data_IF_108807961082
#
_entry.id   IF_108807961082
#
_cell.length_a   1.000
_cell.length_b   1.000
_cell.length_c   1.000
_cell.angle_alpha   90.00
_cell.angle_beta   90.00
_cell.angle_gamma   90.00
#
_symmetry.space_group_name_H-M   'P 1'
#
loop_
_entity.id
_entity.type
_entity.pdbx_description
1 polymer ?
#
# COMPACT_ATOMS: atom_id res chain seq x y z
N UNK A 1 0.65 -28.61 3.66
CA UNK A 1 -0.84 -28.48 2.96
C UNK A 1 -0.34 -28.74 1.46
N UNK A 2 0.85 -28.12 1.08
CA UNK A 2 1.23 -27.83 -0.21
C UNK A 2 2.11 -29.31 -0.97
N UNK A 3 2.35 -29.93 -0.27
CA UNK A 3 3.41 -31.14 -0.51
C UNK A 3 1.72 -32.53 -1.01
N UNK A 4 0.83 -32.04 0.08
CA UNK A 4 -0.51 -33.63 -0.33
C UNK A 4 -1.01 -32.93 -1.76
N UNK A 5 -1.42 -31.77 -1.82
CA UNK A 5 -1.85 -31.45 -2.91
C UNK A 5 -1.00 -31.21 -4.27
N UNK A 6 0.17 -31.05 -3.84
CA UNK A 6 1.07 -31.31 -5.70
C UNK A 6 1.37 -33.15 -6.09
N UNK A 7 1.52 -34.08 -4.44
CA UNK A 7 0.98 -35.24 -4.57
C UNK A 7 -0.15 -35.81 -5.31
N UNK A 8 -1.40 -35.47 -5.11
CA UNK A 8 -2.73 -35.87 -5.56
C UNK A 8 -2.65 -35.05 -6.96
N UNK A 9 -2.02 -34.18 -7.57
CA UNK A 9 -2.15 -33.44 -8.72
C UNK A 9 -1.37 -34.59 -9.81
N UNK A 10 -0.42 -34.71 -9.25
CA UNK A 10 1.00 -35.87 -9.91
C UNK A 10 0.23 -37.07 -10.08
N UNK A 11 -0.26 -37.86 -9.06
CA UNK A 11 -0.63 -38.64 -8.98
C UNK A 11 -2.06 -39.15 -9.92
N UNK A 12 -2.83 -37.89 -10.64
CA UNK A 12 -3.97 -37.87 -11.68
C UNK A 12 -3.24 -37.77 -13.01
N UNK A 13 -2.27 -36.48 -13.01
CA UNK A 13 -1.73 -36.35 -14.37
C UNK A 13 -0.82 -37.47 -14.67
N UNK A 14 0.08 -38.30 -14.20
CA UNK A 14 0.80 -39.36 -14.89
C UNK A 14 -0.32 -40.29 -15.44
N UNK A 15 -1.17 -40.81 -14.51
CA UNK A 15 -2.48 -41.79 -15.16
C UNK A 15 -3.44 -40.73 -16.19
N UNK A 16 -3.54 -39.62 -16.71
CA UNK A 16 -3.56 -38.98 -17.68
C UNK A 16 -3.32 -38.76 -19.01
N UNK A 17 -1.93 -39.19 -18.94
CA UNK A 17 -1.00 -39.42 -20.13
C UNK A 17 -1.17 -40.34 -20.59
N UNK A 18 -0.93 -41.75 -19.16
CA UNK A 18 -1.07 -43.12 -19.63
C UNK A 18 -2.51 -43.54 -20.24
N UNK A 19 -3.49 -43.27 -19.52
CA UNK A 19 -4.98 -43.46 -20.17
C UNK A 19 -5.34 -42.62 -21.13
N UNK A 20 -5.15 -41.46 -22.10
CA UNK A 20 -5.01 -41.08 -22.99
C UNK A 20 -4.72 -42.00 -24.10
N UNK A 21 -3.34 -42.75 -23.65
CA UNK A 21 -2.28 -43.69 -24.49
C UNK A 21 -3.21 -44.93 -24.92
N UNK A 22 -4.09 -45.19 -23.52
CA UNK A 22 -4.57 -47.12 -23.61
C UNK A 22 -6.18 -46.50 -23.92
N UNK A 23 -6.83 -45.35 -23.87
CA UNK A 23 -8.21 -45.38 -24.45
C UNK A 23 -8.80 -46.70 -25.81
N UNK A 24 -9.56 -47.19 -25.07
CA UNK A 24 -10.24 -48.04 -26.38
C UNK A 24 -10.57 -46.97 -27.88
N UNK A 25 -10.78 -48.22 -28.82
CA UNK A 25 -11.11 -47.51 -30.05
C UNK A 25 -12.57 -47.69 -30.21
N UNK A 26 -13.13 -46.40 -30.53
CA UNK A 26 -15.05 -46.39 -30.87
C UNK A 26 -14.91 -47.45 -31.95
N UNK A 27 -16.28 -48.44 -31.44
CA UNK A 27 -15.88 -49.51 -32.65
C UNK A 27 -16.99 -48.73 -33.62
N UNK A 28 -16.27 -49.29 -34.97
CA UNK A 28 -16.42 -49.07 -36.05
C UNK A 28 -18.21 -48.06 -36.77
N UNK A 29 -17.52 -46.55 -37.19
CA UNK A 29 -18.80 -46.47 -37.62
C UNK A 29 -17.92 -46.00 -39.44
N UNK A 30 -18.85 -46.60 -40.92
CA UNK A 30 -18.31 -46.55 -41.80
C UNK A 30 -17.74 -45.43 -42.39
N UNK A 31 -16.48 -45.88 -43.36
CA UNK A 31 -15.92 -44.87 -44.01
C UNK A 31 -16.33 -43.69 -44.72
N UNK A 32 -16.14 -42.98 -44.89
CA UNK A 32 -15.83 -41.58 -45.72
C UNK A 32 -16.32 -40.38 -44.87
N UNK A 33 -14.97 -39.87 -44.38
CA UNK A 33 -14.51 -38.40 -44.73
C UNK A 33 -13.40 -37.79 -44.07
N UNK A 34 -12.63 -37.70 -45.03
CA UNK A 34 -11.44 -36.78 -43.98
C UNK A 34 -11.01 -36.53 -42.69
N UNK A 35 -9.73 -37.63 -42.04
CA UNK A 35 -8.73 -36.82 -41.37
C UNK A 35 -7.94 -38.37 -41.06
N UNK A 36 -6.84 -37.64 -41.42
CA UNK A 36 -5.36 -38.64 -40.94
C UNK A 36 -5.81 -38.76 -39.27
N UNK A 37 -6.11 -39.79 -38.72
CA UNK A 37 -6.27 -40.20 -37.17
C UNK A 37 -4.53 -39.82 -36.57
N UNK A 38 -4.39 -38.84 -36.32
CA UNK A 38 -3.58 -38.44 -35.57
C UNK A 38 -3.18 -39.41 -34.32
N UNK A 39 -2.06 -40.38 -34.35
CA UNK A 39 -1.87 -41.69 -33.24
C UNK A 39 -2.10 -40.86 -31.74
N UNK A 40 -3.07 -41.38 -31.00
CA UNK A 40 -3.11 -40.72 -29.92
C UNK A 40 -1.84 -40.34 -28.42
N UNK A 41 -1.05 -40.61 -28.89
CA UNK A 41 0.43 -40.26 -28.31
C UNK A 41 0.61 -39.07 -28.90
N UNK A 42 0.19 -38.59 -29.81
CA UNK A 42 0.93 -37.38 -30.29
C UNK A 42 -0.10 -36.46 -29.19
N UNK A 43 -1.44 -36.19 -28.90
CA UNK A 43 -1.99 -35.65 -27.97
C UNK A 43 -1.91 -34.88 -26.82
N UNK A 44 -0.93 -36.41 -26.07
CA UNK A 44 -0.67 -36.72 -24.58
C UNK A 44 0.51 -35.87 -24.94
N UNK A 45 1.57 -36.10 -25.81
CA UNK A 45 3.03 -34.85 -26.05
C UNK A 45 2.41 -33.78 -25.88
N UNK A 46 1.69 -33.14 -26.62
CA UNK A 46 1.22 -32.07 -27.00
C UNK A 46 0.43 -31.22 -25.91
N UNK A 47 0.02 -31.85 -24.87
CA UNK A 47 -0.35 -31.72 -23.61
C UNK A 47 0.87 -31.67 -22.59
N UNK A 48 1.15 -32.68 -22.60
CA UNK A 48 2.93 -32.49 -21.91
C UNK A 48 3.47 -31.30 -22.25
N UNK A 49 3.89 -31.21 -23.63
CA UNK A 49 4.95 -30.24 -23.94
C UNK A 49 3.66 -28.57 -23.00
N UNK A 50 3.00 -27.90 -23.80
CA UNK A 50 2.10 -27.19 -23.13
C UNK A 50 2.09 -26.93 -21.63
N UNK A 51 1.87 -27.84 -20.96
CA UNK A 51 2.30 -28.03 -19.40
C UNK A 51 3.56 -27.36 -18.89
N UNK A 52 4.89 -28.08 -19.72
CA UNK A 52 5.91 -28.16 -19.49
C UNK A 52 7.11 -26.87 -20.25
N UNK A 53 6.91 -26.54 -21.11
CA UNK A 53 7.27 -25.29 -21.95
C UNK A 53 7.27 -23.92 -21.36
N UNK A 54 6.25 -23.47 -21.26
CA UNK A 54 5.94 -22.21 -20.54
C UNK A 54 6.42 -22.21 -19.03
N UNK A 55 6.10 -23.12 -18.39
CA UNK A 55 6.73 -23.13 -16.73
C UNK A 55 8.53 -23.25 -17.20
N UNK A 56 9.08 -24.20 -17.78
CA UNK A 56 10.81 -24.37 -17.89
C UNK A 56 10.98 -23.26 -18.64
N UNK A 57 10.33 -22.22 -19.66
CA UNK A 57 11.03 -21.22 -20.10
C UNK A 57 10.64 -19.90 -19.04
N UNK A 58 9.76 -19.75 -18.40
CA UNK A 58 9.91 -18.88 -17.39
C UNK A 58 11.25 -19.43 -15.96
N UNK A 59 11.59 -20.21 -15.76
CA UNK A 59 12.71 -20.93 -15.08
C UNK A 59 13.66 -20.65 -15.54
N UNK A 60 13.72 -20.92 -16.96
CA UNK A 60 14.91 -20.22 -17.78
C UNK A 60 15.34 -19.04 -17.18
N UNK A 61 14.22 -18.30 -18.16
CA UNK A 61 14.18 -16.54 -18.00
C UNK A 61 14.58 -15.90 -16.52
N UNK A 62 13.97 -16.67 -15.81
CA UNK A 62 14.39 -16.42 -14.10
C UNK A 62 15.79 -16.34 -13.53
N UNK A 63 16.84 -17.09 -14.41
CA UNK A 63 18.06 -17.49 -14.11
C UNK A 63 18.71 -15.84 -14.20
N UNK A 64 18.52 -15.39 -14.85
CA UNK A 64 18.96 -14.38 -15.16
C UNK A 64 18.52 -12.77 -14.37
N UNK A 65 17.49 -13.03 -14.24
CA UNK A 65 16.60 -12.25 -12.97
C UNK A 65 15.14 -12.42 -12.17
N UNK A 66 14.87 -12.58 -11.59
CA UNK A 66 13.92 -13.23 -10.77
C UNK A 66 12.44 -12.77 -11.14
N UNK A 67 11.92 -13.80 -12.48
CA UNK A 67 11.08 -13.01 -13.20
C UNK A 67 9.68 -14.18 -12.34
N UNK A 68 9.71 -14.76 -12.23
CA UNK A 68 8.39 -15.73 -11.58
C UNK A 68 7.97 -15.47 -10.68
N UNK A 69 6.73 -15.12 -11.33
CA UNK A 69 5.96 -14.99 -10.32
C UNK A 69 4.36 -15.76 -10.91
N UNK A 70 3.35 -16.46 -10.31
CA UNK A 70 2.52 -17.24 -10.15
C UNK A 70 1.39 -16.81 -11.37
N UNK A 71 1.24 -15.69 -11.88
CA UNK A 71 0.73 -15.05 -13.13
C UNK A 71 1.19 -16.10 -13.77
N UNK A 72 2.54 -16.21 -14.31
CA UNK A 72 2.81 -16.70 -15.08
C UNK A 72 2.96 -18.02 -15.61
N UNK A 73 2.20 -19.27 -14.74
CA UNK A 73 1.88 -20.48 -14.47
C UNK A 73 0.14 -20.44 -14.99
N UNK A 74 -0.61 -19.46 -15.23
CA UNK A 74 -1.95 -19.36 -15.94
C UNK A 74 -1.79 -19.90 -17.28
N UNK A 75 -0.93 -19.47 -18.07
CA UNK A 75 -0.26 -20.14 -18.86
C UNK A 75 -0.26 -21.41 -19.34
N UNK A 76 -0.16 -22.27 -18.39
CA UNK A 76 -0.21 -23.89 -17.99
C UNK A 76 -1.17 -24.55 -17.67
N UNK A 77 -1.98 -23.94 -17.15
CA UNK A 77 -3.89 -23.94 -16.45
C UNK A 77 -4.79 -25.49 -17.45
N UNK A 78 -4.45 -24.59 -18.68
CA UNK A 78 -5.48 -25.66 -20.09
C UNK A 78 -5.15 -26.69 -20.27
N UNK A 79 -3.98 -27.14 -20.35
CA UNK A 79 -3.47 -28.59 -20.70
C UNK A 79 -3.60 -29.66 -18.77
N UNK A 80 -3.41 -28.65 -17.88
CA UNK A 80 -3.41 -29.42 -16.85
C UNK A 80 -4.59 -29.92 -16.32
N UNK A 81 -5.67 -28.78 -16.66
CA UNK A 81 -6.77 -28.89 -15.99
C UNK A 81 -7.79 -30.06 -16.92
N UNK A 82 -7.04 -30.36 -18.53
CA UNK A 82 -7.43 -31.84 -19.29
C UNK A 82 -6.89 -33.02 -19.02
N UNK A 83 -5.39 -32.88 -18.63
CA UNK A 83 -4.49 -34.05 -18.07
C UNK A 83 -5.24 -34.53 -16.54
N UNK A 84 -6.18 -34.02 -15.86
CA UNK A 84 -6.57 -34.03 -14.66
C UNK A 84 -7.76 -34.68 -14.45
N UNK A 85 -8.04 -33.80 -15.57
CA UNK A 85 -9.74 -34.84 -16.16
C UNK A 85 -9.65 -36.55 -16.76
N UNK A 86 -8.56 -36.47 -17.44
CA UNK A 86 -8.04 -37.17 -18.37
C UNK A 86 -7.95 -38.61 -17.37
N UNK A 87 -7.04 -38.42 -16.13
CA UNK A 87 -6.27 -38.70 -14.63
C UNK A 87 -7.44 -39.65 -14.15
N UNK A 88 -8.58 -38.93 -14.12
CA UNK A 88 -9.64 -39.28 -13.21
C UNK A 88 -10.74 -39.94 -13.67
N UNK A 89 -11.02 -39.77 -15.09
CA UNK A 89 -11.73 -40.58 -16.07
C UNK A 89 -10.86 -42.29 -16.08
N UNK A 90 -9.47 -41.98 -16.27
CA UNK A 90 -8.95 -43.35 -16.21
C UNK A 90 -8.70 -44.02 -14.93
N UNK A 91 -8.10 -43.36 -14.09
CA UNK A 91 -8.63 -44.15 -12.72
C UNK A 91 -9.88 -44.32 -12.72
N UNK A 92 -11.40 -44.28 -13.06
CA UNK A 92 -12.99 -44.65 -12.57
C UNK A 92 -12.74 -45.65 -13.88
N UNK A 93 -12.42 -45.42 -14.52
CA UNK A 93 -12.36 -46.67 -15.89
C UNK A 93 -11.26 -47.91 -15.12
N UNK A 94 -10.35 -48.07 -14.50
CA UNK A 94 -9.52 -49.44 -14.31
C UNK A 94 -9.96 -49.48 -12.72
N UNK A 95 -10.49 -48.76 -11.84
CA UNK A 95 -11.54 -49.62 -10.42
C UNK A 95 -12.74 -50.05 -11.40
N UNK A 96 -13.37 -49.14 -11.92
CA UNK A 96 -14.96 -50.07 -12.33
C UNK A 96 -14.48 -51.80 -13.13
N UNK A 97 -13.31 -51.56 -14.04
CA UNK A 97 -12.79 -52.97 -14.52
C UNK A 97 -12.35 -53.99 -13.68
N UNK A 98 -12.24 -53.73 -12.58
CA UNK A 98 -12.05 -55.07 -11.59
C UNK A 98 -13.52 -55.37 -11.44
N UNK A 99 -15.14 -54.71 -11.71
CA UNK A 99 -16.03 -55.46 -11.28
C UNK A 99 -16.94 -56.30 -12.11
N UNK A 100 -17.36 -57.58 -12.06
CA UNK A 100 -17.80 -58.53 -12.99
C UNK A 100 -19.00 -58.02 -13.68
N UNK A 101 -20.00 -57.21 -12.57
CA UNK A 101 -21.58 -56.85 -13.22
C UNK A 101 -21.68 -55.76 -13.66
N UNK A 102 -22.11 -55.61 -15.00
CA UNK A 102 -22.34 -54.71 -16.19
C UNK A 102 -22.59 -53.32 -15.57
N UNK A 103 -23.79 -53.44 -14.57
CA UNK A 103 -24.06 -52.20 -14.24
C UNK A 103 -23.43 -51.66 -13.03
N UNK A 104 -23.19 -52.59 -11.89
CA UNK A 104 -21.77 -52.05 -10.94
C UNK A 104 -20.50 -51.61 -11.53
N UNK A 105 -20.32 -51.97 -13.02
CA UNK A 105 -18.73 -51.35 -13.45
C UNK A 105 -19.29 -50.14 -13.87
N UNK A 106 -19.94 -49.64 -14.48
CA UNK A 106 -20.31 -48.25 -15.02
C UNK A 106 -20.72 -47.15 -13.54
N UNK A 107 -21.39 -47.76 -12.68
CA UNK A 107 -21.71 -47.06 -11.28
C UNK A 107 -20.21 -46.61 -10.33
N UNK A 108 -19.79 -47.42 -10.43
CA UNK A 108 -18.18 -47.15 -9.67
C UNK A 108 -17.46 -46.77 -10.43
N UNK A 109 -17.22 -46.74 -11.94
CA UNK A 109 -16.15 -46.08 -12.46
C UNK A 109 -16.80 -44.41 -12.65
N UNK A 110 -18.15 -44.27 -12.80
CA UNK A 110 -18.41 -42.72 -12.45
C UNK A 110 -18.67 -42.25 -11.01
N UNK A 111 -18.62 -42.88 -10.47
CA UNK A 111 -18.50 -42.43 -8.76
C UNK A 111 -16.67 -42.47 -8.64
N UNK A 112 -16.09 -43.33 -8.76
CA UNK A 112 -14.59 -43.07 -8.69
C UNK A 112 -14.03 -41.79 -9.35
N UNK A 113 -14.67 -41.76 -10.63
CA UNK A 113 -14.45 -39.85 -11.55
C UNK A 113 -14.27 -39.04 -10.83
N UNK A 114 -15.83 -39.34 -10.32
CA UNK A 114 -16.32 -37.56 -9.29
C UNK A 114 -15.58 -37.54 -7.90
N UNK A 115 -15.37 -38.61 -7.46
CA UNK A 115 -14.10 -38.45 -6.06
C UNK A 115 -13.06 -37.94 -6.59
N UNK A 116 -12.71 -38.48 -7.73
CA UNK A 116 -11.33 -37.94 -8.04
C UNK A 116 -11.46 -36.28 -8.49
N UNK A 117 -12.04 -36.15 -8.98
CA UNK A 117 -12.49 -34.48 -9.66
C UNK A 117 -12.77 -34.11 -8.64
N UNK A 118 -13.60 -34.16 -7.50
CA UNK A 118 -13.93 -33.20 -6.34
C UNK A 118 -12.53 -33.20 -5.60
N UNK A 119 -11.71 -34.55 -4.98
CA UNK A 119 -10.45 -34.30 -4.88
C UNK A 119 -9.77 -33.36 -5.37
N UNK A 120 -9.64 -33.45 -6.76
CA UNK A 120 -8.84 -32.45 -7.26
C UNK A 120 -9.10 -30.98 -7.57
N UNK A 121 -10.34 -30.81 -7.24
CA UNK A 121 -10.96 -29.13 -6.77
C UNK A 121 -10.74 -28.84 -5.23
N UNK A 122 -9.96 -29.37 -4.19
CA UNK A 122 -10.25 -30.01 -2.74
C UNK A 122 -9.00 -28.22 -2.49
N UNK A 123 -7.69 -28.26 -3.51
CA UNK A 123 -7.04 -27.37 -3.35
C UNK A 123 -7.35 -26.09 -3.75
N UNK A 124 -7.91 -25.90 -5.09
CA UNK A 124 -8.82 -24.54 -4.99
C UNK A 124 -9.60 -24.06 -4.13
N UNK A 125 -10.48 -24.85 -3.68
CA UNK A 125 -11.11 -24.90 -2.84
C UNK A 125 -10.78 -24.00 -1.87
N UNK A 126 -9.50 -24.57 -1.44
CA UNK A 126 -9.06 -24.09 0.16
C UNK A 126 -8.16 -22.86 -0.09
N UNK A 127 -7.49 -22.75 -1.49
CA UNK A 127 -7.13 -21.30 -2.33
C UNK A 127 -8.16 -20.09 -2.11
N UNK A 128 -9.53 -20.56 -2.92
CA UNK A 128 -10.55 -19.27 -2.64
C UNK A 128 -11.04 -19.34 -1.46
N UNK A 129 -10.85 -20.08 -0.28
CA UNK A 129 -11.15 -19.65 0.97
C UNK A 129 -10.32 -19.07 2.08
N UNK A 130 -8.70 -18.94 1.33
CA UNK A 130 -7.88 -18.38 2.02
C UNK A 130 -8.21 -16.52 1.13
N UNK A 131 -8.14 -16.73 -0.26
CA UNK A 131 -8.37 -15.41 -1.27
C UNK A 131 -9.72 -14.60 -0.71
N UNK A 132 -10.94 -15.09 0.49
CA UNK A 132 -12.05 -14.65 0.43
C UNK A 132 -11.93 -14.58 1.75
N UNK A 133 -11.18 -15.03 2.84
CA UNK A 133 -11.66 -15.45 4.55
C UNK A 133 -10.36 -15.37 4.71
N UNK A 134 -9.20 -15.12 4.58
CA UNK A 134 -7.46 -14.97 5.04
C UNK A 134 -7.07 -13.18 4.88
N UNK A 135 -7.03 -12.64 5.68
CA UNK A 135 -6.43 -10.90 5.13
C UNK A 135 -5.51 -11.31 5.08
N UNK A 136 -4.47 -11.94 5.20
CA UNK A 136 -3.19 -12.16 4.31
C UNK A 136 -2.80 -12.30 3.22
N UNK A 137 -3.89 -12.71 2.28
CA UNK A 137 -4.06 -12.40 1.44
C UNK A 137 -4.79 -11.24 0.58
N UNK A 138 -4.99 -10.47 1.11
CA UNK A 138 -5.85 -9.27 0.79
C UNK A 138 -5.13 -8.35 -0.14
N UNK A 139 -5.43 -7.80 -1.25
CA UNK A 139 -4.50 -7.02 -2.15
C UNK A 139 -4.79 -5.41 -1.15
N UNK A 140 -3.57 -4.65 -1.77
CA UNK A 140 -3.66 -3.14 -1.07
C UNK A 140 -5.10 -2.49 -1.85
N UNK A 141 -5.08 -1.97 -0.86
CA UNK A 141 -6.32 -1.51 -0.62
C UNK A 141 -6.79 0.17 -1.41
N UNK A 142 -6.80 0.33 -2.56
CA UNK A 142 -6.88 1.39 -3.33
C UNK A 142 -8.47 1.84 -3.09
N UNK A 143 -9.59 0.56 -2.69
CA UNK A 143 -10.96 1.11 -2.79
C UNK A 143 -10.87 2.10 -1.45
N UNK A 144 -10.47 1.80 -0.10
CA UNK A 144 -10.26 2.63 0.93
C UNK A 144 -9.24 4.02 0.40
N UNK A 145 -8.39 3.72 -0.13
CA UNK A 145 -7.69 4.99 -0.27
C UNK A 145 -8.87 6.05 -1.30
N UNK A 146 -9.58 5.44 -2.68
CA UNK A 146 -10.66 6.08 -3.01
C UNK A 146 -11.87 6.37 -2.63
N UNK A 147 -12.50 5.80 -1.51
CA UNK A 147 -13.53 6.21 -0.45
C UNK A 147 -12.63 7.46 0.40
N UNK A 148 -11.47 7.47 0.93
CA UNK A 148 -11.41 8.57 1.52
C UNK A 148 -11.04 9.58 0.84
N UNK A 149 -10.51 9.88 -0.07
CA UNK A 149 -10.53 11.23 -1.06
C UNK A 149 -11.37 11.58 -1.43
N UNK A 150 -12.60 10.99 -1.71
CA UNK A 150 -13.78 11.15 -1.96
C UNK A 150 -14.53 11.48 -1.35
N UNK A 151 -14.38 11.57 0.14
CA UNK A 151 -15.03 11.66 1.63
C UNK A 151 -14.52 13.07 1.98
N UNK A 152 -12.84 13.49 1.94
CA UNK A 152 -12.81 14.50 2.51
C UNK A 152 -11.95 15.39 1.52
N UNK A 153 -12.13 15.28 0.39
CA UNK A 153 -10.79 16.37 -0.66
C UNK A 153 -11.75 17.61 -1.18
N UNK A 154 -11.65 19.02 -1.48
CA UNK A 154 -12.04 19.55 -1.25
C UNK A 154 -11.82 20.13 -2.84
N UNK A 155 -12.29 21.17 -3.69
CA UNK A 155 -12.56 21.06 -4.84
C UNK A 155 -11.21 21.68 -5.86
N UNK A 156 -10.06 22.07 -4.97
CA UNK A 156 -9.50 22.59 -5.07
C UNK A 156 -8.13 21.60 -4.94
N UNK A 157 -8.06 20.51 -4.31
CA UNK A 157 -7.17 19.80 -4.17
C UNK A 157 -6.77 18.67 -5.28
N UNK A 158 -5.56 17.57 -5.28
CA UNK A 158 -5.12 17.23 -5.70
C UNK A 158 -4.66 16.03 -5.60
N UNK A 159 -4.35 14.77 -6.45
CA UNK A 159 -3.56 13.76 -6.29
C UNK A 159 -1.85 13.41 -6.73
N UNK A 160 -1.45 13.23 -5.97
CA UNK A 160 -0.06 13.10 -6.65
C UNK A 160 0.07 11.36 -6.59
N UNK A 161 0.43 10.84 -7.73
CA UNK A 161 0.53 9.10 -7.91
C UNK A 161 2.32 8.95 -7.91
N UNK A 162 2.90 8.40 -6.90
CA UNK A 162 4.56 8.21 -6.78
C UNK A 162 4.24 6.83 -7.24
N UNK A 163 4.82 6.79 -8.31
CA UNK A 163 5.20 5.07 -9.74
C UNK A 163 3.51 5.19 -10.44
N UNK A 164 3.94 5.83 -11.52
CA UNK A 164 2.93 6.23 -12.52
C UNK A 164 2.17 4.78 -13.29
N UNK A 165 2.75 3.46 -12.92
CA UNK A 165 1.80 2.12 -12.42
C UNK A 165 0.86 2.21 -12.00
N UNK A 166 0.80 2.63 -11.08
CA UNK A 166 -0.63 2.98 -10.07
C UNK A 166 -1.75 3.61 -11.09
N UNK A 167 -1.49 4.60 -11.71
CA UNK A 167 -2.46 5.39 -12.43
C UNK A 167 -3.81 4.58 -12.66
N UNK A 168 -3.88 3.39 -13.33
CA UNK A 168 -4.43 2.47 -13.97
C UNK A 168 -5.33 2.09 -12.75
N UNK A 169 -4.86 1.21 -11.98
CA UNK A 169 -5.35 0.95 -10.34
C UNK A 169 -6.00 1.66 -9.54
N UNK A 170 -5.83 3.03 -9.40
CA UNK A 170 -6.36 3.73 -8.82
C UNK A 170 -7.36 4.40 -9.48
N UNK A 171 -7.67 4.46 -11.03
CA UNK A 171 -8.65 5.33 -11.86
C UNK A 171 -9.21 4.06 -11.79
N UNK A 172 -8.97 2.77 -11.52
CA UNK A 172 -10.51 2.11 -11.82
C UNK A 172 -11.26 2.34 -10.79
N UNK A 173 -10.69 2.24 -9.41
CA UNK A 173 -11.36 2.70 -8.09
C UNK A 173 -12.30 4.22 -7.85
N UNK A 174 -11.30 5.43 -8.52
CA UNK A 174 -11.31 6.63 -8.35
C UNK A 174 -12.15 7.19 -9.27
N UNK A 175 -13.36 7.73 -9.30
CA UNK A 175 -13.69 8.37 -10.41
C UNK A 175 -14.08 9.72 -10.44
N UNK A 176 -13.45 10.20 -9.36
CA UNK A 176 -13.86 11.96 -8.93
C UNK A 176 -12.85 12.95 -9.94
N UNK A 177 -13.74 14.20 -9.61
CA UNK A 177 -13.26 15.10 -10.18
C UNK A 177 -11.80 15.40 -10.41
N UNK A 178 -11.01 15.29 -9.28
CA UNK A 178 -10.00 15.80 -9.33
C UNK A 178 -8.99 15.82 -10.33
N UNK A 179 -7.68 16.70 -10.29
CA UNK A 179 -6.55 16.29 -11.14
C UNK A 179 -5.22 15.85 -10.31
N UNK A 180 -4.64 14.70 -11.41
CA UNK A 180 -3.83 13.47 -10.74
C UNK A 180 -2.85 13.83 -11.45
N UNK A 181 -1.86 13.79 -10.70
CA UNK A 181 -0.35 13.94 -11.09
C UNK A 181 0.67 12.75 -10.75
N UNK A 182 0.84 11.72 -11.61
CA UNK A 182 1.62 10.90 -11.48
C UNK A 182 2.96 11.89 -11.93
N UNK A 183 3.90 11.23 -10.77
CA UNK A 183 5.44 11.39 -10.58
C UNK A 183 6.21 9.82 -10.48
N UNK A 184 7.19 10.07 -10.63
CA UNK A 184 7.81 10.74 -11.77
C UNK A 184 7.94 10.58 -12.60
N UNK A 185 7.85 11.55 -14.00
CA UNK A 185 7.22 11.52 -15.40
C UNK A 185 8.16 10.35 -16.57
N UNK A 186 9.02 10.18 -15.71
CA UNK A 186 10.57 9.27 -16.44
C UNK A 186 11.12 8.33 -15.39
N UNK A 187 12.05 7.25 -15.54
CA UNK A 187 12.65 6.33 -14.83
C UNK A 187 14.41 6.42 -15.44
N UNK A 188 15.23 6.66 -14.81
CA UNK A 188 15.59 7.30 -13.65
C UNK A 188 14.67 8.51 -13.73
N UNK A 189 14.56 9.19 -12.44
CA UNK A 189 13.59 10.03 -11.59
C UNK A 189 14.84 11.47 -12.52
N UNK A 190 14.07 12.00 -12.61
CA UNK A 190 14.86 13.78 -12.96
C UNK A 190 14.60 14.28 -11.63
N UNK A 191 14.79 14.55 -10.80
CA UNK A 191 14.73 15.50 -9.96
C UNK A 191 14.61 17.11 -10.07
N UNK A 192 15.48 18.18 -11.13
CA UNK A 192 14.96 19.37 -11.30
C UNK A 192 13.66 19.35 -11.99
N UNK A 193 13.00 18.29 -12.98
CA UNK A 193 11.66 17.77 -13.26
C UNK A 193 10.58 17.94 -12.22
N UNK A 194 10.87 16.87 -11.39
CA UNK A 194 10.17 16.48 -10.26
C UNK A 194 10.03 18.01 -9.34
N UNK A 195 10.67 18.59 -9.13
CA UNK A 195 10.74 20.01 -8.43
C UNK A 195 9.98 21.08 -8.89
N UNK A 196 10.05 21.10 -10.69
CA UNK A 196 9.23 22.35 -10.86
C UNK A 196 8.06 21.38 -11.19
N UNK A 197 7.86 19.96 -11.11
CA UNK A 197 6.33 19.81 -11.14
C UNK A 197 5.48 19.69 -9.78
N UNK A 198 6.17 19.87 -8.64
CA UNK A 198 5.31 20.01 -7.55
C UNK A 198 5.60 21.99 -7.09
N UNK A 199 6.32 22.38 -7.35
CA UNK A 199 5.99 23.95 -7.23
C UNK A 199 4.84 24.46 -7.93
N UNK A 200 4.96 23.57 -8.97
CA UNK A 200 3.17 23.94 -10.04
C UNK A 200 2.06 23.60 -9.30
N UNK A 201 2.26 22.36 -8.91
CA UNK A 201 0.73 21.93 -8.12
C UNK A 201 0.95 22.53 -6.97
N UNK A 202 1.71 22.61 -5.81
CA UNK A 202 1.95 23.91 -5.20
C UNK A 202 1.13 24.87 -5.09
N UNK A 203 1.73 25.52 -6.29
CA UNK A 203 0.97 27.17 -6.60
C UNK A 203 -0.47 26.90 -6.99
N UNK A 204 -0.71 26.04 -7.24
CA UNK A 204 -2.26 25.50 -7.89
C UNK A 204 -3.68 25.12 -7.19
N UNK A 205 -2.93 24.33 -5.71
CA UNK A 205 -3.89 23.72 -5.13
C UNK A 205 -3.69 23.89 -3.50
N UNK A 206 -4.51 23.39 -2.94
CA UNK A 206 -4.65 23.73 -1.85
C UNK A 206 -4.27 22.58 -0.51
N UNK A 207 -4.44 21.18 -1.00
CA UNK A 207 -3.81 19.85 -0.27
C UNK A 207 -3.57 19.16 -1.66
N UNK A 208 -2.55 18.55 -1.20
CA UNK A 208 -2.08 17.59 -2.11
C UNK A 208 -2.32 15.99 -1.27
N UNK A 209 -3.17 14.84 -2.02
CA UNK A 209 -2.96 13.33 -1.53
C UNK A 209 -1.69 12.53 -2.10
N UNK A 210 -1.48 12.05 -1.77
CA UNK A 210 -0.08 11.40 -2.43
C UNK A 210 -0.49 9.78 -2.22
N UNK A 211 -0.43 9.18 -2.92
CA UNK A 211 -0.86 7.42 -3.41
C UNK A 211 0.87 6.88 -3.48
N UNK A 212 1.72 6.86 -1.80
CA UNK A 212 2.27 6.41 -2.73
C UNK A 212 3.09 4.74 -2.31
N UNK A 213 3.79 4.33 -3.62
CA UNK A 213 3.76 3.11 -3.43
C UNK A 213 5.43 2.71 -4.51
N UNK A 214 6.15 1.28 -3.78
CA UNK A 214 7.38 0.85 -4.25
C UNK A 214 8.34 2.16 -4.28
N UNK A 215 8.11 3.29 -3.51
CA UNK A 215 8.85 4.09 -4.04
C UNK A 215 10.23 4.15 -3.95
N UNK A 216 10.86 2.93 -2.95
CA UNK A 216 12.04 2.78 -3.47
C UNK A 216 12.71 2.24 -4.76
N UNK A 217 11.77 1.80 -5.54
CA UNK A 217 11.93 1.72 -7.48
C UNK A 217 11.52 3.34 -7.99
N UNK A 218 10.30 4.29 -7.46
CA UNK A 218 9.77 4.97 -8.43
C UNK A 218 10.42 6.37 -7.65
N UNK A 219 11.02 6.33 -6.53
CA UNK A 219 11.56 7.86 -6.10
C UNK A 219 12.50 7.21 -5.06
N UNK A 220 13.45 6.54 -5.64
CA UNK A 220 14.73 5.95 -4.54
C UNK A 220 15.23 7.15 -3.27
N UNK A 221 15.29 8.10 -3.94
CA UNK A 221 16.38 9.29 -3.60
C UNK A 221 14.83 9.91 -2.38
N UNK A 222 14.01 9.91 -2.67
CA UNK A 222 12.57 10.36 -2.37
C UNK A 222 12.68 11.74 -2.48
N UNK A 223 13.41 12.28 -3.37
CA UNK A 223 13.23 14.01 -4.38
C UNK A 223 11.36 14.46 -3.76
N UNK A 224 10.56 13.47 -4.15
CA UNK A 224 9.18 14.08 -4.22
C UNK A 224 8.69 14.43 -2.83
N UNK A 225 8.99 13.40 -1.67
CA UNK A 225 8.67 13.53 -0.41
C UNK A 225 9.40 14.17 0.35
N UNK A 226 10.53 14.19 0.42
CA UNK A 226 11.47 15.44 1.03
C UNK A 226 10.91 16.85 0.47
N UNK A 227 10.91 17.21 -0.85
CA UNK A 227 9.68 18.25 -0.99
C UNK A 227 9.39 18.80 -0.67
N UNK A 228 8.33 17.64 -0.35
CA UNK A 228 6.44 17.58 0.38
C UNK A 228 6.91 18.05 1.80
N UNK A 229 7.65 17.77 2.30
CA UNK A 229 7.54 17.26 3.78
C UNK A 229 8.75 18.82 4.24
N UNK A 230 9.70 19.51 3.07
CA UNK A 230 10.14 20.72 3.09
C UNK A 230 9.66 22.20 2.96
N UNK A 231 8.14 21.70 2.44
CA UNK A 231 7.76 23.13 1.84
C UNK A 231 5.95 22.78 2.07
N UNK A 232 5.78 21.99 2.36
CA UNK A 232 4.03 21.49 3.07
C UNK A 232 4.06 20.83 4.18
N UNK A 233 2.67 20.96 4.96
CA UNK A 233 2.42 20.56 6.06
C UNK A 233 1.84 18.88 6.30
N UNK A 234 2.66 18.17 6.02
CA UNK A 234 1.72 16.95 6.46
C UNK A 234 1.07 16.84 7.38
N UNK A 235 0.29 16.28 7.30
CA UNK A 235 -0.94 16.31 7.85
C UNK A 235 -1.68 14.71 8.16
N UNK A 236 -1.89 13.58 7.58
CA UNK A 236 -1.65 12.25 7.61
C UNK A 236 -0.58 11.85 6.61
N UNK A 237 -0.57 10.61 7.36
CA UNK A 237 0.44 9.32 6.98
C UNK A 237 -0.10 7.77 7.23
N UNK A 238 -0.55 6.83 6.20
CA UNK A 238 -1.49 5.77 6.51
C UNK A 238 -1.02 4.91 5.44
N UNK A 239 -1.00 3.55 6.20
CA UNK A 239 -0.54 2.12 4.95
C UNK A 239 -1.98 1.80 4.89
N UNK A 240 -2.63 1.34 3.46
CA UNK A 240 -3.62 0.78 3.08
C UNK A 240 -3.20 -0.33 2.37
N UNK A 241 -2.49 -1.91 3.14
CA UNK A 241 -2.00 -2.76 2.66
C UNK A 241 -0.43 -2.12 2.43
N UNK A 242 0.10 -2.50 1.64
CA UNK A 242 1.66 -2.06 0.98
C UNK A 242 1.64 -0.27 -0.03
N UNK A 243 0.25 0.39 0.19
CA UNK A 243 0.19 1.38 -0.38
C UNK A 243 0.30 2.31 0.69
N UNK A 244 0.73 3.98 0.76
CA UNK A 244 0.79 4.48 1.68
C UNK A 244 0.10 5.90 1.50
N UNK A 245 -1.28 6.54 1.81
CA UNK A 245 -1.80 7.75 1.10
C UNK A 245 -1.13 8.34 2.57
N UNK A 246 -0.44 9.31 1.89
CA UNK A 246 0.07 11.00 2.89
C UNK A 246 -0.84 12.12 2.28
N UNK A 247 -0.96 12.85 3.36
CA UNK A 247 -1.67 14.13 2.90
C UNK A 247 -0.72 15.20 3.52
N UNK A 248 -0.93 16.19 2.53
CA UNK A 248 0.02 17.25 2.52
C UNK A 248 -0.87 18.56 2.13
N UNK A 249 -0.91 19.61 3.20
CA UNK A 249 -1.57 21.02 3.35
C UNK A 249 -0.81 21.93 2.32
N UNK A 250 -0.84 22.53 1.67
CA UNK A 250 -0.01 23.34 0.67
C UNK A 250 -0.08 24.68 1.79
N UNK A 251 0.79 25.56 1.88
CA UNK A 251 0.96 27.14 2.23
C UNK A 251 -0.04 27.89 1.12
N UNK A 252 -0.85 28.48 1.81
CA UNK A 252 -1.66 29.33 1.13
C UNK A 252 -0.93 31.03 0.62
N UNK A 253 -0.52 31.47 1.75
CA UNK A 253 0.31 32.62 1.61
C UNK A 253 1.66 32.11 3.33
N UNK A 254 2.87 32.20 3.09
CA UNK A 254 3.55 32.65 3.68
C UNK A 254 4.30 33.73 4.21
N UNK A 255 3.84 34.64 3.37
CA UNK A 255 4.46 36.31 3.64
C UNK A 255 3.99 36.94 4.23
N UNK A 256 4.31 37.44 5.61
CA UNK A 256 3.52 38.07 6.37
C UNK A 256 2.58 37.31 8.06
N UNK A 257 2.74 36.39 7.39
CA UNK A 257 2.75 35.40 9.17
C UNK A 257 3.21 35.95 10.05
N UNK A 258 2.97 36.13 11.13
CA UNK A 258 3.64 36.31 12.11
C UNK A 258 4.23 35.35 12.82
N UNK A 259 5.97 35.94 13.23
CA UNK A 259 6.70 34.87 14.09
C UNK A 259 6.59 35.28 15.20
N UNK A 260 5.84 34.32 16.42
CA UNK A 260 5.72 34.37 17.23
C UNK A 260 6.98 34.03 18.12
N UNK A 261 8.22 35.08 19.11
CA UNK A 261 8.83 34.64 19.89
C UNK A 261 8.60 33.81 20.79
N UNK A 262 9.17 32.58 21.35
CA UNK A 262 9.27 31.40 22.19
C UNK A 262 9.98 31.31 23.18
N UNK A 263 11.07 31.44 23.00
CA UNK A 263 12.74 31.44 23.70
C UNK A 263 12.49 30.23 24.53
N UNK A 264 12.15 28.92 24.88
CA UNK A 264 11.71 28.04 25.39
C UNK A 264 13.31 27.26 25.27
N UNK A 265 14.22 26.47 26.29
CA UNK A 265 15.00 25.50 26.16
C UNK A 265 14.16 24.09 26.25
N UNK A 266 14.68 23.12 25.30
CA UNK A 266 13.75 21.68 25.90
C UNK A 266 15.19 21.04 25.94
N UNK A 267 15.80 20.44 27.13
CA UNK A 267 17.00 19.95 27.75
C UNK A 267 17.98 21.12 27.35
N UNK A 268 18.98 20.83 27.38
CA UNK A 268 20.23 21.90 27.66
C UNK A 268 20.53 21.90 25.82
N UNK A 269 20.20 21.31 24.72
CA UNK A 269 20.61 21.39 23.40
C UNK A 269 19.77 21.90 22.47
N UNK A 270 18.35 22.68 22.67
CA UNK A 270 17.48 22.82 21.74
C UNK A 270 16.93 23.42 22.12
N UNK A 271 17.03 24.66 21.40
CA UNK A 271 15.76 25.78 21.96
C UNK A 271 14.77 26.15 20.67
N UNK A 272 13.38 25.88 20.99
CA UNK A 272 12.45 26.60 20.10
C UNK A 272 12.34 28.27 20.68
N UNK A 273 13.17 28.55 19.35
CA UNK A 273 12.97 30.17 19.08
C UNK A 273 11.99 30.53 18.71
N UNK A 274 10.59 30.45 17.95
CA UNK A 274 9.44 30.77 17.54
C UNK A 274 8.76 30.30 17.02
N UNK A 275 7.31 30.23 16.52
CA UNK A 275 6.66 29.86 16.00
C UNK A 275 5.83 30.63 15.34
N UNK A 276 5.19 29.55 14.00
CA UNK A 276 3.83 30.32 13.30
C UNK A 276 2.46 29.80 13.19
N UNK A 277 1.51 30.21 13.45
CA UNK A 277 0.40 29.37 12.93
C UNK A 277 0.38 30.29 11.87
N UNK A 278 -0.13 29.45 10.39
CA UNK A 278 -0.95 29.73 9.29
C UNK A 278 -2.48 29.47 9.33
N UNK A 279 -2.86 28.81 9.91
CA UNK A 279 -4.02 28.76 9.78
C UNK A 279 -5.06 29.31 11.25
N UNK A 280 -5.04 30.66 11.45
CA UNK A 280 -5.55 31.11 12.66
C UNK A 280 -7.25 30.65 13.19
N UNK A 281 -7.67 30.67 12.78
CA UNK A 281 -8.98 30.21 12.48
C UNK A 281 -9.79 29.09 12.04
N UNK A 282 -9.09 27.68 12.90
CA UNK A 282 -9.43 26.24 11.96
C UNK A 282 -10.41 26.09 12.39
N UNK A 283 -11.52 24.85 11.02
CA UNK A 283 -12.86 24.30 11.79
C UNK A 283 -12.28 22.89 11.93
N UNK A 284 -13.24 22.27 12.40
CA UNK A 284 -13.24 20.80 12.38
C UNK A 284 -13.19 20.12 10.76
N UNK A 285 -12.01 19.13 10.39
CA UNK A 285 -11.64 18.84 9.00
C UNK A 285 -10.50 19.83 8.43
N UNK A 286 -10.46 20.89 9.25
CA UNK A 286 -9.01 21.69 8.48
C UNK A 286 -8.11 20.85 8.70
N UNK A 287 -6.90 21.35 8.05
CA UNK A 287 -5.11 21.11 8.17
C UNK A 287 -5.00 22.38 8.83
N UNK A 288 -4.45 22.39 10.43
CA UNK A 288 -4.17 23.05 11.24
C UNK A 288 -2.23 23.03 10.85
N UNK A 289 -1.97 24.58 10.33
CA UNK A 289 -0.73 24.49 9.45
C UNK A 289 0.31 25.43 10.72
N UNK A 290 1.17 24.69 11.63
CA UNK A 290 2.32 25.53 12.15
C UNK A 290 3.24 25.02 11.90
N UNK A 291 4.54 26.05 11.62
CA UNK A 291 6.14 26.05 11.71
C UNK A 291 6.21 26.13 12.62
N UNK A 292 7.66 25.57 13.41
CA UNK A 292 8.03 25.77 14.61
C UNK A 292 9.41 26.45 14.09
N UNK A 293 10.22 27.08 14.60
CA UNK A 293 11.40 27.64 14.26
C UNK A 293 12.52 27.20 15.70
N UNK A 294 12.90 26.27 15.15
CA UNK A 294 14.21 25.80 16.19
C UNK A 294 15.73 26.31 16.12
N UNK A 295 16.47 26.11 17.53
CA UNK A 295 18.19 26.52 17.16
C UNK A 295 18.63 25.37 17.76
N UNK A 296 19.62 24.68 17.03
CA UNK A 296 20.40 23.68 17.89
C UNK A 296 21.59 24.74 18.65
N UNK A 297 21.33 24.50 19.96
CA UNK A 297 22.30 25.25 20.78
C UNK A 297 23.86 23.89 20.94
N UNK A 298 23.58 22.84 21.37
CA UNK A 298 24.77 21.49 20.94
C UNK A 298 24.16 20.46 20.00
N UNK A 299 25.81 19.63 19.82
CA UNK A 299 25.05 18.55 18.96
C UNK A 299 24.01 17.84 19.63
N UNK A 300 23.39 17.01 19.03
CA UNK A 300 22.11 15.69 19.69
C UNK A 300 23.20 14.68 19.10
N UNK A 301 23.05 13.39 19.90
CA UNK A 301 23.92 12.10 19.86
C UNK A 301 22.54 11.24 19.80
N UNK A 302 21.50 11.80 20.49
CA UNK A 302 19.86 11.13 20.33
C UNK A 302 19.11 11.84 18.99
N UNK A 303 18.05 11.21 18.63
CA UNK A 303 16.86 11.09 17.88
C UNK A 303 15.85 11.81 18.56
N UNK A 304 15.58 12.93 18.34
CA UNK A 304 13.78 13.34 19.25
C UNK A 304 13.17 13.34 18.30
N UNK A 305 11.47 13.24 18.74
CA UNK A 305 10.69 13.66 17.74
C UNK A 305 10.03 14.67 18.57
N UNK A 306 9.56 15.47 17.96
CA UNK A 306 8.46 16.76 18.30
C UNK A 306 6.92 16.32 18.25
N UNK A 307 6.35 16.31 19.63
CA UNK A 307 5.00 16.16 19.58
C UNK A 307 4.07 17.65 19.39
N UNK A 308 3.11 17.69 18.68
CA UNK A 308 2.29 18.71 18.55
C UNK A 308 1.17 18.39 18.68
N UNK A 309 0.58 19.09 19.38
CA UNK A 309 -0.79 18.84 20.32
C UNK A 309 -1.95 19.94 20.06
N UNK A 310 -3.29 19.47 19.79
CA UNK A 310 -3.98 20.73 19.33
C UNK A 310 -4.82 20.07 20.96
N UNK A 311 -5.05 20.69 22.33
CA UNK A 311 -5.59 20.24 23.71
C UNK A 311 -7.09 21.16 23.82
N UNK A 312 -8.12 20.18 24.07
CA UNK A 312 -9.45 21.08 24.57
C UNK A 312 -9.25 21.77 26.11
N UNK A 313 -10.29 22.67 26.78
CA UNK A 313 -10.44 23.04 27.87
C UNK A 313 -10.66 21.65 28.96
N UNK A 314 -10.78 20.64 28.59
CA UNK A 314 -10.42 19.62 29.59
C UNK A 314 -9.40 19.42 29.72
N UNK A 315 -8.04 19.26 29.17
CA UNK A 315 -7.17 18.87 28.82
C UNK A 315 -7.04 17.36 27.51
N UNK A 316 -8.19 17.13 26.90
CA UNK A 316 -7.91 16.22 26.34
C UNK A 316 -7.28 16.43 24.68
N UNK A 317 -6.51 15.49 24.06
CA UNK A 317 -5.85 15.85 23.12
C UNK A 317 -6.74 15.74 21.73
N UNK A 318 -7.34 16.63 20.92
CA UNK A 318 -8.32 16.45 19.99
C UNK A 318 -7.42 16.10 18.85
N UNK A 319 -6.56 16.39 18.67
CA UNK A 319 -5.49 16.31 17.08
C UNK A 319 -3.75 16.88 17.36
N UNK A 320 -3.46 15.69 16.91
CA UNK A 320 -1.70 15.34 17.45
C UNK A 320 -1.23 15.05 15.89
N UNK A 321 0.39 15.11 16.05
CA UNK A 321 1.05 14.77 15.09
C UNK A 321 2.75 15.30 16.42
N UNK A 322 2.87 13.55 16.02
CA UNK A 322 4.36 13.51 16.21
C UNK A 322 4.94 13.03 15.22
N UNK A 323 5.85 13.24 14.95
CA UNK A 323 7.27 13.31 13.82
C UNK A 323 8.51 13.56 14.49
N UNK A 324 9.50 13.03 13.94
CA UNK A 324 11.03 13.81 13.51
C UNK A 324 10.86 15.28 12.87
N UNK A 325 11.58 15.84 12.86
CA UNK A 325 11.67 17.03 12.32
C UNK A 325 12.20 17.09 10.88
N UNK A 326 11.38 18.06 9.83
CA UNK A 326 11.15 18.41 8.25
C UNK A 326 10.35 16.57 7.81
N UNK A 327 9.37 16.31 8.35
CA UNK A 327 8.76 15.04 8.44
C UNK A 327 9.47 13.77 8.21
N UNK A 328 10.44 13.78 9.17
CA UNK A 328 11.61 12.94 9.03
C UNK A 328 13.16 12.88 7.95
N UNK A 329 12.79 14.41 7.22
CA UNK A 329 13.84 14.35 6.40
C UNK A 329 14.87 15.20 7.36
N UNK A 330 14.64 16.00 8.60
CA UNK A 330 16.03 16.45 9.30
C UNK A 330 16.24 16.11 10.65
N UNK A 331 17.03 14.74 11.08
CA UNK A 331 17.00 14.15 12.07
C UNK A 331 17.80 14.92 13.20
N UNK A 332 17.26 15.02 14.17
CA UNK A 332 17.87 16.46 15.18
C UNK A 332 19.66 15.57 15.51
N UNK A 333 19.92 14.52 14.91
CA UNK A 333 21.34 13.99 15.19
C UNK A 333 22.11 14.66 14.08
N UNK A 334 21.31 15.23 12.94
CA UNK A 334 22.48 16.01 12.00
C UNK A 334 22.18 17.54 12.27
N UNK A 335 21.65 17.97 13.03
CA UNK A 335 21.80 19.83 13.57
C UNK A 335 23.34 20.34 13.93
N UNK A 336 23.15 20.68 13.28
CA UNK A 336 24.43 21.61 13.66
C UNK A 336 24.59 22.50 14.54
N UNK A 337 25.28 23.00 15.96
CA UNK A 337 25.35 23.58 16.60
C UNK A 337 25.88 25.05 15.89
N UNK A 338 24.21 26.18 16.70
CA UNK A 338 24.25 27.26 16.20
C UNK A 338 22.97 27.18 14.54
N UNK A 339 22.45 25.82 13.95
CA UNK A 339 21.92 25.81 13.11
C UNK A 339 20.11 26.01 13.40
N UNK A 340 19.58 26.59 12.65
CA UNK A 340 17.96 27.80 13.08
C UNK A 340 17.19 26.58 11.77
N UNK A 341 16.56 25.53 12.27
CA UNK A 341 15.26 25.15 11.69
C UNK A 341 14.22 25.44 11.31
N UNK A 342 13.56 25.47 10.20
CA UNK A 342 12.12 25.50 10.27
C UNK A 342 11.58 24.55 10.10
N UNK A 343 10.64 23.83 10.61
CA UNK A 343 10.21 22.50 11.24
C UNK A 343 8.25 22.55 11.11
N UNK A 344 7.49 22.34 9.73
CA UNK A 344 6.32 22.28 9.62
C UNK A 344 5.49 20.93 9.72
N UNK A 345 4.46 21.24 10.30
CA UNK A 345 3.45 20.30 11.06
C UNK A 345 2.14 20.99 10.74
N UNK A 346 1.42 19.62 9.85
CA UNK A 346 0.33 19.95 10.01
C UNK A 346 -0.72 18.78 10.71
N UNK A 347 -1.45 19.39 11.51
CA UNK A 347 -2.38 18.53 12.25
C UNK A 347 -4.03 18.60 11.57
N UNK A 348 -4.20 17.47 11.06
CA UNK A 348 -5.82 17.03 10.55
C UNK A 348 -6.66 17.29 11.82
N UNK A 349 -7.27 18.40 11.96
CA UNK A 349 -8.22 18.22 13.09
C UNK A 349 -9.15 17.48 12.96
N UNK A 350 -9.98 16.46 13.23
CA UNK A 350 -11.27 15.76 12.82
C UNK A 350 -12.70 16.39 12.85
N UNK A 351 -13.42 16.05 11.47
CA UNK A 351 -14.82 16.83 11.52
C UNK A 351 -15.18 16.93 12.36
N UNK A 352 -15.63 16.09 13.57
CA UNK A 352 -16.05 16.68 14.69
C UNK A 352 -15.88 17.10 15.93
N UNK A 353 -14.50 17.95 15.99
CA UNK A 353 -13.81 18.94 16.53
C UNK A 353 -14.94 19.78 17.15
N UNK A 354 -15.04 19.45 18.73
CA UNK A 354 -15.89 20.60 19.15
C UNK A 354 -15.36 21.87 18.79
N UNK A 355 -16.10 23.28 18.51
CA UNK A 355 -15.84 24.77 18.65
C UNK A 355 -15.60 25.47 19.63
N UNK A 356 -14.69 26.44 19.61
CA UNK A 356 -14.05 26.39 21.50
C UNK A 356 -12.47 27.05 21.45
N UNK A 357 -12.55 27.25 22.31
CA UNK A 357 -10.83 27.82 22.41
C UNK A 357 -10.01 26.15 23.06
N UNK A 358 -8.82 25.82 22.43
CA UNK A 358 -8.05 24.98 22.23
C UNK A 358 -6.65 25.37 22.42
N UNK A 359 -5.32 25.16 23.13
CA UNK A 359 -4.49 25.48 23.17
C UNK A 359 -3.13 24.01 22.20
N UNK A 360 -2.53 24.94 21.59
CA UNK A 360 -1.12 24.54 21.05
C UNK A 360 -0.36 23.79 21.77
N UNK A 361 -0.09 23.16 22.18
CA UNK A 361 0.84 22.41 22.90
C UNK A 361 2.10 22.18 22.16
N UNK A 362 3.21 22.16 22.40
CA UNK A 362 4.19 21.12 21.96
C UNK A 362 5.78 20.75 22.41
N UNK A 363 6.64 20.06 22.09
CA UNK A 363 7.58 19.49 22.93
C UNK A 363 8.12 18.38 22.19
N UNK A 364 9.60 17.68 23.05
CA UNK A 364 10.04 16.88 22.00
C UNK A 364 10.51 15.63 23.25
N UNK A 365 10.46 14.49 22.66
CA UNK A 365 10.98 13.04 23.09
C UNK A 365 11.86 12.43 22.50
N UNK A 366 12.79 11.43 23.20
CA UNK A 366 13.81 10.64 22.53
C UNK A 366 13.03 9.99 21.70
N UNK A 367 13.62 9.53 20.71
CA UNK A 367 12.71 8.47 20.10
C UNK A 367 13.05 6.91 20.41
N UNK A 368 14.71 7.07 21.42
CA UNK A 368 14.61 5.30 21.90
C UNK A 368 14.41 5.90 23.24
N UNK A 369 13.18 5.04 23.88
CA UNK A 369 12.71 5.04 25.01
C UNK A 369 11.43 5.88 25.39
N UNK A 370 11.75 6.94 24.84
CA UNK A 370 10.18 7.76 24.51
C UNK A 370 9.99 8.80 25.74
N UNK A 371 11.57 9.34 26.64
CA UNK A 371 11.39 10.28 27.48
C UNK A 371 11.48 11.48 26.83
N UNK A 372 10.36 12.47 27.75
CA UNK A 372 10.13 13.67 27.22
C UNK A 372 11.34 14.61 27.97
N UNK A 373 12.09 15.85 27.00
CA UNK A 373 13.10 16.36 27.03
C UNK A 373 12.01 17.78 28.56
N UNK A 374 12.79 17.89 29.48
CA UNK A 374 12.34 18.60 30.42
C UNK A 374 12.28 20.20 29.60
N UNK A 375 11.23 21.58 29.76
CA UNK A 375 11.03 22.80 29.26
C UNK A 375 11.45 23.95 30.25
N UNK A 376 12.64 25.05 30.00
CA UNK A 376 12.92 25.63 30.92
C UNK A 376 12.72 26.86 29.97
N UNK A 377 12.57 28.21 30.86
CA UNK A 377 12.11 29.34 30.21
C UNK A 377 13.08 30.37 30.62
N UNK A 378 13.81 31.38 30.64
CA UNK A 378 14.92 32.25 31.26
C UNK A 378 15.33 31.78 32.53
N UNK A 379 15.90 30.37 32.47
CA UNK A 379 15.97 29.49 33.67
C UNK A 379 15.40 28.83 34.77
N UNK A 380 13.69 29.59 34.18
CA UNK A 380 12.74 28.59 35.19
C UNK A 380 12.19 27.41 34.61
N UNK A 381 11.70 26.30 35.52
CA UNK A 381 11.40 24.71 34.84
C UNK A 381 10.18 25.08 34.40
N UNK A 382 9.34 24.53 33.43
CA UNK A 382 8.29 24.46 33.04
C UNK A 382 7.07 23.63 33.29
N UNK A 383 8.18 21.98 33.35
CA UNK A 383 7.91 20.77 32.59
C UNK A 383 7.74 20.32 31.39
N UNK A 384 7.48 19.45 30.78
CA UNK A 384 7.89 18.76 29.60
C UNK A 384 6.89 18.87 28.65
N UNK A 385 6.46 19.99 28.67
CA UNK A 385 5.42 20.79 27.27
C UNK A 385 5.85 22.25 27.16
N UNK A 386 5.81 22.82 26.23
CA UNK A 386 4.94 24.20 26.13
C UNK A 386 3.95 24.73 25.81
N UNK A 387 3.27 25.46 26.13
CA UNK A 387 1.88 25.96 25.43
C UNK A 387 2.13 26.92 24.95
N UNK A 388 2.19 27.37 23.25
CA UNK A 388 2.01 28.09 22.37
C UNK A 388 1.14 29.28 22.42
N UNK A 389 -0.08 28.71 22.22
CA UNK A 389 -1.27 29.86 22.26
C UNK A 389 -2.65 29.36 22.06
N UNK A 390 -3.25 29.67 22.83
CA UNK A 390 -4.68 29.38 22.51
C UNK A 390 -5.18 30.04 21.13
N UNK A 391 -6.25 28.75 20.34
CA UNK A 391 -6.46 28.55 19.17
C UNK A 391 -8.17 28.87 19.36
N UNK A 392 -8.77 29.51 18.68
CA UNK A 392 -10.59 28.95 18.39
C UNK A 392 -10.84 28.62 17.78
N UNK A 393 -10.81 27.38 17.78
CA UNK A 393 -11.95 25.84 16.68
C UNK A 393 -12.90 26.72 16.32
N UNK A 394 -13.79 26.47 15.16
CA UNK A 394 -14.56 26.94 14.34
C UNK A 394 -15.54 26.13 14.71
N UNK A 395 -16.92 26.16 14.46
CA UNK A 395 -17.84 25.04 14.10
C UNK A 395 -17.47 24.49 12.40
N UNK A 396 -17.65 22.99 12.67
CA UNK A 396 -17.07 22.33 11.37
C UNK A 396 -18.33 22.56 10.78
N UNK A 397 -18.02 23.04 9.13
CA UNK A 397 -19.11 22.77 8.04
C UNK A 397 -19.31 21.27 8.19
N UNK A 398 -21.01 21.44 8.67
CA UNK A 398 -21.95 20.27 8.69
C UNK A 398 -21.93 19.45 6.86
N UNK A 399 -22.35 18.33 7.50
CA UNK A 399 -22.40 17.40 5.71
C UNK A 399 -23.80 18.23 5.06
N UNK A 400 -23.20 19.34 3.88
CA UNK A 400 -24.01 19.16 3.07
C UNK A 400 -24.65 18.73 2.26
#
# INVERSE_FOLDING_TARGET
AVTAAALGVVALTVPGLVGMRRGAAPSAAPEGTLRGARPRWFGALLLALYLVVPIALMAVASLGRPMYKTKFVLLATPPLYVLVAAGAVSLGQWVGARVHRRGGRRALAAAVTGVALVGALAPAAQGLARLYWDTSTYRDDYRGIAAYIAATAGPNDAILINAPSQVETLGYYYQGPLPWYPLPRQRPIDADDARAALEAIAARHDTVYGVLWATNESDPERVIENWLDSHAFKAMDRWFGDVRLALWALPRATEGVPVHAAGHLLGDTVRLAGYSVLTPAPAGGDVLQVALHWEALAPMAERYKVFVHLVDTSGTIVAQRDSEPGGGARLTSDWAPGERITDLYGLLLPPGTPPGEHVLRVGMYALNGGERLPVTHDGAPLGDAIDLTSLHVRAGKGPG
#
